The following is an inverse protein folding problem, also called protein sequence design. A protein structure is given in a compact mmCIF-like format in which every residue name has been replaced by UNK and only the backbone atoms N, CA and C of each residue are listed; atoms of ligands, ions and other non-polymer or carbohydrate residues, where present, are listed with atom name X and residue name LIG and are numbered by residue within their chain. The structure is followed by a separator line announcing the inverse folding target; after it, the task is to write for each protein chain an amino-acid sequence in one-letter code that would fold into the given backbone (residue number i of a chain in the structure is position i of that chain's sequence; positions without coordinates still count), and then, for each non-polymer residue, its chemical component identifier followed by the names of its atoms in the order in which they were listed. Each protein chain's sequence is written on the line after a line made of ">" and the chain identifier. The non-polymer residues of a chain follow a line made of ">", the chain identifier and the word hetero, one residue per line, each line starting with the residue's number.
data_IF_367814482673
#
_entry.id   IF_367814482673
#
_cell.length_a   1.000
_cell.length_b   1.000
_cell.length_c   1.000
_cell.angle_alpha   90.00
_cell.angle_beta   90.00
_cell.angle_gamma   90.00
#
_symmetry.space_group_name_H-M   'P 1'
#
loop_
_entity.id
_entity.type
_entity.pdbx_description
1 polymer ?
#
# COMPACT_ATOMS: atom_id res chain seq x y z
N UNK A 1 20.77 14.21 -7.99
CA UNK A 1 21.16 12.79 -7.48
C UNK A 1 20.73 11.96 -8.14
N UNK A 2 21.17 10.74 -8.83
CA UNK A 2 20.92 9.70 -10.03
C UNK A 2 20.35 8.46 -9.26
N UNK A 3 19.49 8.16 -9.49
CA UNK A 3 18.42 7.07 -8.85
C UNK A 3 18.83 6.10 -10.31
N UNK A 4 18.79 4.75 -10.45
CA UNK A 4 18.94 3.80 -11.01
C UNK A 4 18.73 2.57 -10.46
N UNK A 5 17.88 1.78 -11.12
CA UNK A 5 17.22 0.32 -10.48
C UNK A 5 17.82 -0.13 -11.47
N UNK A 6 18.96 -1.55 -11.14
CA UNK A 6 19.07 -2.48 -12.28
C UNK A 6 18.44 -3.19 -12.77
N UNK A 7 17.31 -3.09 -13.69
CA UNK A 7 16.84 -4.25 -14.55
C UNK A 7 17.20 -5.38 -14.69
N UNK A 8 17.18 -6.44 -14.84
CA UNK A 8 18.10 -7.80 -15.49
C UNK A 8 17.00 -8.81 -15.87
N UNK A 9 17.57 -9.24 -17.09
CA UNK A 9 17.10 -10.48 -17.83
C UNK A 9 16.70 -11.47 -17.04
N UNK A 10 15.83 -12.95 -17.51
CA UNK A 10 15.79 -14.09 -17.10
C UNK A 10 17.17 -14.64 -16.25
N UNK A 11 17.78 -14.43 -17.11
CA UNK A 11 19.57 -15.03 -17.06
C UNK A 11 20.05 -14.37 -16.22
N UNK A 12 19.68 -13.31 -15.06
CA UNK A 12 20.46 -11.91 -14.25
C UNK A 12 21.34 -11.05 -15.15
N UNK A 13 21.22 -10.83 -16.22
CA UNK A 13 22.43 -10.26 -17.02
C UNK A 13 21.43 -8.61 -17.46
N UNK A 14 22.49 -7.55 -17.01
CA UNK A 14 21.64 -6.35 -17.89
C UNK A 14 21.36 -6.61 -19.35
N UNK A 15 20.17 -5.96 -19.47
CA UNK A 15 19.67 -5.69 -20.74
C UNK A 15 20.70 -4.57 -21.46
N UNK A 16 20.59 -4.64 -22.61
CA UNK A 16 21.72 -4.59 -23.59
C UNK A 16 21.07 -2.93 -24.01
N UNK A 17 20.10 -2.86 -23.98
CA UNK A 17 19.56 -1.76 -24.38
C UNK A 17 17.68 -1.16 -23.97
N UNK A 18 17.34 -0.22 -24.00
CA UNK A 18 15.94 -0.07 -23.18
C UNK A 18 14.83 -0.79 -24.30
N UNK A 19 15.62 -0.93 -25.76
CA UNK A 19 14.23 -1.43 -26.55
C UNK A 19 14.50 -3.24 -26.20
N UNK A 20 15.14 -3.57 -25.55
CA UNK A 20 15.09 -5.10 -24.99
C UNK A 20 13.88 -5.43 -23.67
N UNK A 21 14.59 -4.38 -23.38
CA UNK A 21 13.47 -4.30 -21.69
C UNK A 21 11.53 -3.90 -22.69
N UNK A 22 11.51 -3.26 -23.54
CA UNK A 22 9.92 -2.92 -23.66
C UNK A 22 9.52 -4.08 -24.86
N UNK A 23 10.57 -5.06 -25.84
CA UNK A 23 10.46 -6.05 -26.40
C UNK A 23 9.88 -7.12 -25.01
N UNK A 24 10.42 -7.15 -24.17
CA UNK A 24 10.02 -8.55 -22.89
C UNK A 24 8.83 -8.47 -22.26
N UNK A 25 8.35 -6.95 -21.99
CA UNK A 25 7.30 -6.29 -21.68
C UNK A 25 6.28 -6.90 -22.99
N UNK A 26 6.13 -6.60 -23.56
CA UNK A 26 4.88 -6.02 -24.89
C UNK A 26 4.57 -8.11 -24.94
N UNK A 27 6.11 -8.79 -24.58
CA UNK A 27 5.58 -10.45 -25.25
C UNK A 27 4.62 -10.80 -24.16
N UNK A 28 4.17 -10.23 -22.95
CA UNK A 28 3.70 -10.80 -21.98
C UNK A 28 1.87 -10.56 -22.31
N UNK A 29 1.38 -12.09 -22.87
CA UNK A 29 -0.05 -11.62 -23.14
C UNK A 29 -0.91 -11.36 -21.43
N UNK A 30 -0.75 -11.39 -20.84
CA UNK A 30 -1.55 -11.15 -19.64
C UNK A 30 -0.60 -10.68 -18.36
N UNK A 31 -0.50 -9.56 -17.90
CA UNK A 31 0.35 -8.87 -16.81
C UNK A 31 0.06 -9.55 -15.64
N UNK A 32 0.83 -10.47 -14.81
CA UNK A 32 0.32 -11.75 -14.01
C UNK A 32 0.02 -10.64 -12.95
N UNK A 33 -0.71 -10.25 -12.65
CA UNK A 33 -1.50 -9.94 -11.16
C UNK A 33 -0.94 -10.11 -9.21
N UNK A 34 -0.34 -9.03 -8.95
CA UNK A 34 0.38 -8.84 -7.11
C UNK A 34 -0.80 -9.42 -6.62
N UNK A 35 0.16 -11.01 -5.83
CA UNK A 35 -0.67 -11.25 -4.73
C UNK A 35 0.47 -10.87 -3.63
N UNK A 36 0.60 -9.90 -2.62
CA UNK A 36 1.38 -9.45 -2.06
C UNK A 36 1.21 -10.28 -0.73
N UNK A 37 1.39 -11.75 -0.08
CA UNK A 37 0.79 -12.08 0.98
C UNK A 37 2.42 -12.20 2.51
N UNK A 38 3.61 -11.98 1.47
CA UNK A 38 4.71 -11.56 2.54
C UNK A 38 5.30 -10.51 2.56
N UNK A 39 6.04 -9.69 3.11
CA UNK A 39 6.76 -9.09 3.33
C UNK A 39 8.52 -9.72 3.69
N UNK A 40 9.53 -9.67 3.22
CA UNK A 40 10.44 -10.65 3.51
C UNK A 40 11.73 -9.46 3.10
N UNK A 41 12.35 -8.96 4.33
CA UNK A 41 13.86 -8.18 4.69
C UNK A 41 14.93 -9.44 4.32
N UNK A 42 16.20 -9.10 3.47
CA UNK A 42 17.11 -9.39 3.28
C UNK A 42 18.22 -9.00 4.30
N UNK A 43 19.14 -9.54 4.77
CA UNK A 43 20.55 -8.48 5.44
C UNK A 43 21.36 -9.38 4.64
N UNK A 44 22.36 -8.30 4.66
CA UNK A 44 23.44 -7.16 3.77
C UNK A 44 24.19 -8.67 3.32
N UNK A 45 24.61 -9.71 3.18
CA UNK A 45 24.63 -11.23 2.54
C UNK A 45 23.73 -11.95 1.89
N UNK A 46 22.74 -12.39 2.33
CA UNK A 46 21.49 -13.25 1.26
C UNK A 46 21.01 -12.59 -0.33
N UNK A 47 21.94 -13.29 -1.65
CA UNK A 47 21.06 -13.07 -2.71
C UNK A 47 19.75 -13.49 -2.55
N UNK A 48 18.33 -12.27 -2.90
CA UNK A 48 17.40 -12.99 -3.11
C UNK A 48 17.21 -13.84 -4.43
N UNK A 49 16.35 -14.96 -4.32
CA UNK A 49 15.99 -15.43 -5.64
C UNK A 49 14.97 -15.24 -5.85
N UNK A 50 14.53 -14.47 -7.03
CA UNK A 50 13.24 -14.44 -7.43
C UNK A 50 12.60 -15.59 -8.46
N UNK A 51 11.90 -16.06 -9.02
CA UNK A 51 11.67 -16.68 -9.77
C UNK A 51 10.80 -16.00 -11.07
N UNK A 52 10.97 -16.10 -12.22
CA UNK A 52 9.73 -15.78 -13.41
C UNK A 52 8.29 -16.62 -12.44
N UNK A 53 7.42 -15.17 -12.59
CA UNK A 53 6.17 -14.83 -12.11
C UNK A 53 5.95 -15.10 -10.69
N UNK A 54 7.00 -14.65 -10.06
CA UNK A 54 6.94 -14.55 -9.09
C UNK A 54 6.34 -12.76 -8.14
N UNK A 55 5.21 -12.21 -7.66
CA UNK A 55 5.14 -11.26 -7.24
C UNK A 55 6.32 -10.30 -6.33
N UNK A 56 6.97 -9.40 -6.86
CA UNK A 56 8.08 -8.71 -6.48
C UNK A 56 7.53 -6.99 -6.33
N UNK A 57 7.65 -6.65 -5.17
CA UNK A 57 7.35 -5.01 -4.79
C UNK A 57 8.41 -4.80 -4.11
N UNK A 58 8.68 -3.46 -4.31
CA UNK A 58 9.87 -2.18 -4.19
C UNK A 58 9.32 -1.98 -2.65
N UNK A 59 9.66 -1.65 -1.51
CA UNK A 59 8.92 -0.70 -0.38
C UNK A 59 10.40 0.39 -0.69
N UNK A 60 9.82 1.33 -0.86
CA UNK A 60 10.45 2.67 -0.66
C UNK A 60 10.45 3.20 1.03
N UNK A 61 11.80 4.06 0.66
CA UNK A 61 11.99 4.30 2.29
C UNK A 61 12.08 6.24 1.27
N UNK A 62 11.75 7.21 2.05
CA UNK A 62 11.76 8.44 1.99
C UNK A 62 12.48 9.05 3.48
N UNK A 63 13.46 9.94 3.44
CA UNK A 63 14.20 10.00 4.68
C UNK A 63 14.02 11.32 4.59
N UNK A 64 13.59 12.09 5.53
CA UNK A 64 13.23 14.04 5.86
C UNK A 64 14.02 14.27 7.12
N UNK A 65 15.08 15.24 7.53
CA UNK A 65 15.35 15.81 8.61
C UNK A 65 13.72 16.08 9.24
N UNK A 66 14.11 15.79 10.75
CA UNK A 66 12.88 15.58 11.89
C UNK A 66 12.89 16.67 12.07
N UNK A 67 11.61 16.97 12.99
CA UNK A 67 11.08 18.06 13.80
C UNK A 67 12.32 18.78 14.47
N UNK A 68 12.61 18.01 15.26
CA UNK A 68 13.72 17.88 16.01
C UNK A 68 15.51 17.42 15.38
N UNK A 69 16.38 18.76 16.14
CA UNK A 69 17.73 19.25 15.85
C UNK A 69 18.15 16.99 15.94
N UNK A 70 18.45 16.34 14.71
CA UNK A 70 19.13 15.26 14.79
C UNK A 70 18.64 14.61 14.64
N UNK A 71 17.06 15.01 14.39
CA UNK A 71 15.96 13.37 13.92
C UNK A 71 15.75 13.33 12.81
N UNK A 72 16.01 12.13 12.33
CA UNK A 72 15.16 11.85 10.90
C UNK A 72 14.09 11.00 11.11
N UNK A 73 12.97 11.51 10.23
CA UNK A 73 11.61 11.08 9.76
C UNK A 73 11.75 10.49 8.85
N UNK A 74 10.82 8.72 8.82
CA UNK A 74 11.05 8.09 7.82
C UNK A 74 9.38 7.84 7.09
N UNK A 75 9.33 8.00 5.97
CA UNK A 75 7.75 7.57 5.22
C UNK A 75 7.95 6.21 4.18
N UNK A 76 8.07 5.19 4.77
CA UNK A 76 7.88 3.77 3.68
C UNK A 76 6.27 3.91 3.12
N UNK A 77 6.66 3.74 1.90
CA UNK A 77 5.69 3.27 0.54
C UNK A 77 5.94 2.46 0.03
N UNK A 78 5.07 1.57 -0.67
CA UNK A 78 4.84 0.74 -2.09
C UNK A 78 4.19 1.10 -2.61
N UNK A 79 4.59 1.50 -4.08
CA UNK A 79 4.12 1.88 -5.33
C UNK A 79 3.68 0.77 -6.26
N UNK A 80 1.96 0.62 -6.51
CA UNK A 80 1.32 -0.47 -7.35
C UNK A 80 0.51 0.28 -8.82
N UNK A 81 1.10 0.18 -9.61
CA UNK A 81 0.64 0.42 -10.91
C UNK A 81 -0.02 -0.49 -11.59
N UNK A 82 -1.39 -0.30 -12.09
CA UNK A 82 -2.08 -1.19 -13.14
C UNK A 82 -2.48 -0.52 -14.44
N UNK A 83 -1.72 -0.89 -15.16
CA UNK A 83 -2.02 -0.71 -16.69
C UNK A 83 -3.13 -1.21 -17.48
N UNK A 84 -4.01 -0.57 -17.50
CA UNK A 84 -5.26 -0.85 -18.42
C UNK A 84 -5.53 0.13 -19.50
N UNK A 85 -6.06 -0.90 -20.75
CA UNK A 85 -6.85 0.12 -21.99
C UNK A 85 -7.77 -0.16 -21.49
N UNK A 86 -8.75 -0.81 -20.51
CA UNK A 86 -10.05 -0.72 -20.23
C UNK A 86 -10.95 0.53 -19.52
N UNK A 87 -11.78 1.09 -20.49
CA UNK A 87 -11.99 2.42 -20.16
C UNK A 87 -13.00 2.21 -19.13
N UNK A 88 -13.40 1.37 -18.74
CA UNK A 88 -14.20 0.98 -17.44
C UNK A 88 -13.20 0.54 -16.28
N UNK A 89 -11.81 0.65 -16.22
CA UNK A 89 -11.34 0.77 -15.02
C UNK A 89 -11.33 1.40 -14.17
N UNK A 90 -11.41 3.12 -14.00
CA UNK A 90 -11.81 3.85 -13.20
C UNK A 90 -13.31 3.33 -12.37
N UNK A 91 -14.00 3.18 -12.83
CA UNK A 91 -15.58 2.54 -12.40
C UNK A 91 -14.95 1.22 -11.80
N UNK A 92 -14.29 0.03 -12.47
CA UNK A 92 -14.11 -0.96 -11.68
C UNK A 92 -13.39 -0.84 -10.42
N UNK A 93 -12.37 0.38 -10.23
CA UNK A 93 -12.35 0.25 -8.42
C UNK A 93 -13.65 0.59 -7.64
N UNK A 94 -14.47 0.86 -8.32
CA UNK A 94 -15.49 1.09 -6.93
C UNK A 94 -16.24 0.53 -6.66
N UNK A 95 -16.05 -0.88 -7.40
CA UNK A 95 -16.95 -2.29 -6.68
C UNK A 95 -18.62 -1.83 -7.28
N UNK A 96 -18.93 -1.36 -8.37
CA UNK A 96 -20.20 -1.34 -8.45
C UNK A 96 -21.14 -1.79 -8.56
N UNK A 97 -21.07 -3.26 -8.50
CA UNK A 97 -21.63 -4.25 -8.58
C UNK A 97 -21.96 -4.99 -7.09
N UNK A 98 -21.12 -4.70 -5.93
CA UNK A 98 -20.61 -4.41 -4.39
C UNK A 98 -20.47 -6.14 -4.61
N UNK A 99 -19.79 -6.50 -5.59
CA UNK A 99 -19.14 -8.23 -5.76
C UNK A 99 -18.46 -8.19 -3.75
N UNK A 100 -18.49 -9.25 -3.40
CA UNK A 100 -18.60 -9.53 -2.31
C UNK A 100 -16.57 -10.74 -2.39
N UNK A 101 -15.95 -10.32 -1.37
CA UNK A 101 -14.96 -11.07 -0.79
C UNK A 101 -14.53 -11.74 0.45
N UNK A 102 -13.52 -12.36 0.73
CA UNK A 102 -13.80 -13.22 2.01
C UNK A 102 -13.00 -12.50 2.94
N UNK A 103 -11.94 -11.79 1.98
CA UNK A 103 -11.14 -10.51 3.07
C UNK A 103 -11.71 -8.93 3.64
N UNK A 104 -11.09 -8.42 4.65
CA UNK A 104 -11.72 -7.26 5.01
C UNK A 104 -10.45 -6.57 5.49
N UNK A 105 -9.92 -5.18 4.98
CA UNK A 105 -9.40 -4.68 5.34
C UNK A 105 -9.65 -3.33 6.33
N UNK A 106 -9.05 -3.40 7.58
CA UNK A 106 -9.41 -2.18 8.71
C UNK A 106 -8.51 -0.90 8.11
N UNK A 107 -9.15 0.18 8.23
CA UNK A 107 -8.36 1.35 7.62
C UNK A 107 -8.36 2.33 8.83
N UNK A 108 -7.45 2.64 9.21
CA UNK A 108 -7.43 3.55 10.70
C UNK A 108 -6.49 5.25 9.55
N UNK A 109 -7.15 6.29 9.99
CA UNK A 109 -6.42 7.39 9.37
C UNK A 109 -5.56 7.63 10.56
N UNK A 110 -4.68 8.31 9.96
CA UNK A 110 -3.70 9.32 10.57
C UNK A 110 -4.31 10.07 11.94
N UNK A 111 -3.92 10.53 12.89
CA UNK A 111 -4.01 11.81 13.83
C UNK A 111 -5.38 11.29 14.91
N UNK A 112 -5.68 10.20 14.76
CA UNK A 112 -6.39 9.30 15.48
C UNK A 112 -6.02 8.86 17.02
N UNK A 113 -6.78 9.63 17.96
CA UNK A 113 -6.84 9.30 19.67
C UNK A 113 -6.37 7.44 19.64
N UNK A 114 -5.46 6.97 20.67
CA UNK A 114 -5.10 5.88 20.93
C UNK A 114 -5.72 5.83 21.77
N UNK A 115 -5.86 4.23 22.25
CA UNK A 115 -6.18 4.00 23.24
C UNK A 115 -5.59 2.64 23.76
N UNK A 116 -5.67 2.59 25.56
CA UNK A 116 -4.81 0.86 26.15
C UNK A 116 -6.04 0.15 26.43
N UNK A 117 -6.14 -0.82 25.96
CA UNK A 117 -6.85 -2.02 26.46
C UNK A 117 -6.58 -2.38 27.71
N UNK A 118 -7.39 -2.63 28.67
CA UNK A 118 -7.07 -3.17 29.83
C UNK A 118 -8.23 -4.37 30.47
N UNK A 119 -7.97 -5.78 30.65
CA UNK A 119 -8.83 -6.54 30.22
C UNK A 119 -9.11 -6.78 32.30
N UNK A 120 -10.01 -6.23 32.96
CA UNK A 120 -10.26 -7.06 34.24
C UNK A 120 -11.39 -7.71 34.74
N UNK A 121 -10.94 -9.17 35.19
CA UNK A 121 -11.50 -9.82 35.60
C UNK A 121 -12.84 -10.52 33.95
N UNK A 122 -12.22 -10.52 33.13
CA UNK A 122 -12.78 -10.80 31.76
C UNK A 122 -13.80 -9.67 31.34
N UNK A 123 -13.66 -8.51 32.09
CA UNK A 123 -14.25 -7.09 31.48
C UNK A 123 -13.54 -6.18 30.37
N UNK A 124 -13.21 -5.97 29.27
CA UNK A 124 -12.79 -5.22 28.27
C UNK A 124 -12.95 -3.61 28.74
N UNK A 125 -11.97 -2.31 29.00
CA UNK A 125 -11.88 -1.61 29.36
C UNK A 125 -11.08 -0.88 28.39
N UNK A 126 -10.93 0.48 27.77
CA UNK A 126 -10.54 1.07 27.10
C UNK A 126 -10.30 2.53 27.47
N UNK A 127 -8.82 2.85 27.67
CA UNK A 127 -8.39 3.58 28.00
C UNK A 127 -7.72 5.12 27.49
N UNK A 128 -8.27 6.26 27.23
CA UNK A 128 -7.82 7.26 26.17
C UNK A 128 -6.41 7.54 26.48
N UNK A 129 -5.40 7.64 25.76
CA UNK A 129 -3.96 8.33 25.79
C UNK A 129 -3.93 9.37 25.81
N UNK A 130 -2.69 10.13 25.28
CA UNK A 130 -2.69 11.52 25.26
C UNK A 130 -1.81 11.28 23.67
N UNK A 131 -1.24 9.78 23.34
CA UNK A 131 -0.83 9.89 21.97
C UNK A 131 -1.73 9.46 20.95
N UNK A 132 -1.17 9.87 19.71
CA UNK A 132 -1.95 10.03 18.11
C UNK A 132 -1.30 9.10 17.16
N UNK A 133 -2.57 8.30 16.40
CA UNK A 133 -1.75 7.22 15.55
C UNK A 133 -0.98 8.39 14.65
N UNK A 134 0.39 8.35 14.54
CA UNK A 134 1.02 8.74 13.58
C UNK A 134 1.26 8.58 12.02
N UNK A 135 0.42 7.68 11.89
CA UNK A 135 0.42 7.37 9.97
C UNK A 135 -1.14 6.63 9.99
N UNK A 136 -1.18 6.78 8.56
CA UNK A 136 -2.11 5.40 8.40
C UNK A 136 -2.14 4.69 8.42
N UNK A 137 -2.71 3.40 9.25
CA UNK A 137 -3.01 2.34 8.78
C UNK A 137 -3.92 1.43 8.14
N UNK A 138 -3.02 0.26 7.23
CA UNK A 138 -4.14 -0.51 6.61
C UNK A 138 -4.09 -1.90 7.28
N UNK A 139 -4.37 -2.72 8.03
CA UNK A 139 -4.42 -4.01 8.36
C UNK A 139 -5.59 -4.98 7.90
N UNK A 140 -5.29 -6.48 7.98
CA UNK A 140 -6.56 -7.28 7.78
C UNK A 140 -7.14 -7.66 8.90
N UNK A 141 -8.53 -7.47 8.69
CA UNK A 141 -9.49 -7.42 10.20
C UNK A 141 -8.68 -8.71 10.83
N UNK A 142 -8.75 -10.00 10.75
CA UNK A 142 -8.11 -10.70 11.47
C UNK A 142 -6.84 -10.61 12.47
N UNK A 143 -6.18 -9.69 11.59
CA UNK A 143 -4.71 -8.99 12.61
C UNK A 143 -5.26 -7.90 13.59
N UNK A 144 -6.05 -7.51 13.00
CA UNK A 144 -6.76 -6.07 14.15
C UNK A 144 -7.15 -7.16 15.13
N UNK A 145 -7.77 -7.92 15.55
CA UNK A 145 -8.03 -9.02 16.63
C UNK A 145 -9.14 -7.90 17.31
N UNK A 146 -10.39 -7.41 16.90
CA UNK A 146 -11.32 -6.80 16.84
C UNK A 146 -12.05 -7.79 18.02
N UNK A 147 -12.34 -6.48 19.37
CA UNK A 147 -13.15 -7.21 20.71
C UNK A 147 -14.22 -6.17 21.12
N UNK A 148 -15.43 -6.45 22.00
CA UNK A 148 -16.00 -5.64 22.20
C UNK A 148 -15.88 -5.14 23.86
N UNK A 149 -16.27 -4.09 24.27
CA UNK A 149 -16.88 -4.03 25.89
C UNK A 149 -17.96 -4.14 26.37
N UNK A 150 -18.31 -3.72 27.47
CA UNK A 150 -19.37 -3.87 28.08
C UNK A 150 -20.32 -3.54 27.49
N UNK A 151 -20.49 -2.01 26.63
CA UNK A 151 -21.46 -1.11 25.43
C UNK A 151 -21.32 -2.16 24.10
N UNK A 152 -21.51 -3.06 24.16
CA UNK A 152 -20.93 -3.77 22.65
C UNK A 152 -20.54 -3.11 21.49
N UNK A 153 -19.80 -1.97 21.75
CA UNK A 153 -18.82 -1.28 20.93
C UNK A 153 -17.88 -2.29 20.08
N UNK A 154 -17.24 -2.29 19.31
CA UNK A 154 -16.13 -2.86 18.94
C UNK A 154 -15.06 -1.98 18.82
N UNK A 155 -14.03 -2.71 19.34
CA UNK A 155 -12.34 -1.79 19.23
C UNK A 155 -11.30 -2.77 18.63
N UNK A 156 -10.56 -2.19 17.54
CA UNK A 156 -9.53 -2.58 16.97
C UNK A 156 -8.20 -2.73 17.80
N UNK A 157 -7.32 -3.46 17.00
CA UNK A 157 -5.78 -3.21 17.57
C UNK A 157 -4.82 -2.95 16.34
N UNK A 158 -4.52 -1.85 16.46
CA UNK A 158 -4.00 -0.94 15.22
C UNK A 158 -2.42 -1.17 15.48
N UNK A 159 -1.62 -0.74 16.67
CA UNK A 159 -0.45 -1.33 16.33
C UNK A 159 0.28 -1.93 17.80
N UNK A 160 -0.15 -3.08 18.08
CA UNK A 160 -0.04 -3.52 19.01
C UNK A 160 -0.88 -3.70 20.64
N UNK A 161 -0.71 -2.26 21.00
CA UNK A 161 -0.63 -0.99 22.17
C UNK A 161 -1.84 -0.92 21.62
N UNK A 162 -2.10 0.08 20.59
CA UNK A 162 -2.68 1.45 20.31
C UNK A 162 -4.01 0.86 19.78
N UNK A 163 -5.71 1.18 20.38
CA UNK A 163 -6.46 0.37 20.48
C UNK A 163 -7.48 2.06 19.48
N UNK A 164 -8.32 1.38 18.39
CA UNK A 164 -9.64 2.59 18.06
C UNK A 164 -10.71 2.03 17.94
N UNK A 165 -11.84 2.44 18.43
CA UNK A 165 -13.24 2.17 18.48
C UNK A 165 -13.44 2.45 16.85
N UNK A 166 -14.68 1.35 16.69
CA UNK A 166 -15.11 1.31 15.25
C UNK A 166 -15.54 2.66 14.56
N UNK A 167 -16.32 3.93 15.15
CA UNK A 167 -16.44 5.21 14.72
C UNK A 167 -15.14 5.60 14.14
N UNK A 168 -13.78 5.25 14.72
CA UNK A 168 -12.59 5.94 13.99
C UNK A 168 -11.86 4.91 13.21
N UNK A 169 -12.70 3.95 12.54
CA UNK A 169 -11.95 2.78 11.95
C UNK A 169 -13.11 3.10 10.51
N UNK A 170 -12.37 2.63 9.31
CA UNK A 170 -13.10 1.75 8.20
C UNK A 170 -12.87 0.59 7.92
N UNK A 171 -14.16 0.08 7.34
CA UNK A 171 -13.61 -1.50 6.61
C UNK A 171 -13.99 -1.46 5.39
N UNK A 172 -13.15 -1.86 4.36
CA UNK A 172 -12.93 -1.94 3.35
C UNK A 172 -12.80 -3.49 2.89
N UNK A 173 -13.78 -4.01 2.11
CA UNK A 173 -13.97 -5.06 1.25
C UNK A 173 -13.32 -5.18 0.32
N UNK A 174 -12.31 -6.75 0.03
CA UNK A 174 -11.61 -6.83 -1.00
C UNK A 174 -11.28 -6.29 -2.28
N UNK A 175 -12.34 -6.50 -2.47
CA UNK A 175 -12.72 -5.02 -3.92
C UNK A 175 -13.13 -4.31 -4.02
N UNK A 176 -12.95 -3.59 -2.56
CA UNK A 176 -13.48 -1.82 -2.50
C UNK A 176 -11.85 -1.26 -2.67
N UNK A 177 -11.39 -1.19 -3.57
CA UNK A 177 -10.25 -0.48 -4.35
C UNK A 177 -9.90 0.70 -3.68
N UNK A 178 -11.02 1.51 -4.36
CA UNK A 178 -11.01 2.87 -3.99
C UNK A 178 -10.70 3.33 -2.52
N UNK A 179 -11.75 2.84 -1.38
CA UNK A 179 -11.92 2.47 -0.15
C UNK A 179 -10.03 2.07 0.25
N UNK A 180 -10.34 1.09 -0.05
CA UNK A 180 -8.41 0.72 -0.06
C UNK A 180 -7.39 1.80 -0.09
N UNK A 181 -8.00 3.13 -0.81
CA UNK A 181 -6.88 3.93 -1.25
C UNK A 181 -6.18 4.15 -2.38
N UNK A 182 -6.51 3.01 -3.18
CA UNK A 182 -5.93 2.92 -5.16
C UNK A 182 -7.37 4.10 -5.62
N UNK A 183 -5.91 4.82 -6.71
CA UNK A 183 -6.74 5.95 -7.10
C UNK A 183 -6.43 5.90 -8.65
N UNK A 184 -7.46 5.45 -9.67
CA UNK A 184 -7.27 5.88 -11.09
C UNK A 184 -6.37 6.99 -11.57
N UNK A 185 -5.16 6.48 -12.38
CA UNK A 185 -4.88 7.90 -13.24
C UNK A 185 -5.07 8.05 -14.32
N UNK A 186 -6.02 8.57 -14.71
CA UNK A 186 -6.29 8.74 -16.42
C UNK A 186 -5.46 9.55 -17.04
N UNK A 187 -5.18 9.14 -18.10
CA UNK A 187 -4.24 9.58 -19.12
C UNK A 187 -5.74 9.74 -20.60
N UNK A 188 -5.43 11.46 -21.34
CA UNK A 188 -6.00 11.70 -22.36
C UNK A 188 -4.94 11.37 -23.57
N UNK A 189 -5.32 9.72 -23.86
CA UNK A 189 -4.51 9.08 -25.15
C UNK A 189 -3.43 9.48 -25.95
N UNK A 190 -2.35 9.57 -25.60
CA UNK A 190 -0.95 10.14 -26.49
C UNK A 190 -0.72 8.92 -27.16
N UNK A 191 -1.91 7.99 -27.70
CA UNK A 191 -1.68 6.76 -28.73
C UNK A 191 -0.26 5.76 -28.74
N UNK A 192 0.22 6.13 -27.24
CA UNK A 192 2.04 5.51 -27.61
C UNK A 192 2.56 5.06 -26.19
N UNK A 193 1.75 4.26 -25.50
CA UNK A 193 2.11 3.96 -24.11
C UNK A 193 3.84 3.30 -24.09
N UNK A 194 4.54 3.11 -25.17
CA UNK A 194 6.14 2.94 -25.51
C UNK A 194 6.86 4.52 -24.57
N UNK A 195 6.08 5.62 -24.52
CA UNK A 195 6.31 6.89 -24.10
C UNK A 195 6.05 7.17 -22.96
N UNK A 196 5.17 6.26 -21.71
CA UNK A 196 5.09 6.39 -20.49
C UNK A 196 5.49 7.18 -20.03
N UNK A 197 7.19 6.75 -19.55
CA UNK A 197 8.20 7.54 -18.79
C UNK A 197 7.55 9.37 -18.97
N UNK A 198 7.86 9.55 -19.71
CA UNK A 198 8.01 11.01 -20.18
C UNK A 198 6.54 11.75 -20.44
N UNK A 199 5.60 11.18 -20.35
CA UNK A 199 3.93 11.49 -19.96
C UNK A 199 3.90 11.97 -18.78
N UNK A 200 2.54 13.39 -18.84
CA UNK A 200 1.71 13.87 -17.59
C UNK A 200 1.63 13.20 -16.96
N UNK A 201 1.33 11.90 -16.47
CA UNK A 201 0.43 10.98 -15.57
C UNK A 201 1.63 10.68 -14.27
N UNK A 202 2.89 10.75 -15.17
CA UNK A 202 3.62 9.75 -14.45
C UNK A 202 4.28 11.24 -13.31
N UNK A 203 4.52 12.78 -13.98
CA UNK A 203 4.64 13.72 -12.80
C UNK A 203 3.27 13.89 -11.79
N UNK A 204 2.24 13.87 -12.39
CA UNK A 204 1.37 14.14 -11.53
C UNK A 204 0.79 12.59 -10.27
N UNK A 205 1.47 11.21 -10.51
CA UNK A 205 1.52 10.39 -9.84
C UNK A 205 2.42 10.91 -8.74
N UNK A 206 3.69 11.20 -9.21
CA UNK A 206 4.55 11.67 -8.03
C UNK A 206 3.89 12.59 -7.32
N UNK A 207 3.03 13.58 -8.13
CA UNK A 207 2.64 14.70 -7.32
C UNK A 207 1.64 14.73 -6.27
N UNK A 208 0.78 13.21 -6.53
CA UNK A 208 -0.16 12.95 -5.71
C UNK A 208 0.36 11.97 -4.50
N UNK A 209 1.20 11.13 -4.73
CA UNK A 209 2.17 10.73 -3.42
C UNK A 209 2.53 11.30 -2.64
N UNK A 210 3.16 12.70 -3.47
CA UNK A 210 4.11 13.96 -2.11
C UNK A 210 2.78 14.67 -1.39
N UNK A 211 1.65 14.29 -1.98
CA UNK A 211 0.50 15.20 -1.17
C UNK A 211 0.04 13.94 -0.33
N UNK A 212 -0.09 12.40 -0.61
CA UNK A 212 -0.75 11.77 0.73
C UNK A 212 0.52 11.54 1.60
N UNK A 213 1.26 12.03 2.07
CA UNK A 213 2.23 12.07 2.63
C UNK A 213 2.28 13.40 3.55
N UNK A 214 1.28 14.31 3.45
CA UNK A 214 1.11 15.07 4.18
C UNK A 214 0.29 15.05 5.41
#
# INVERSE_FOLDING_TARGET
>A
MKISYPIRDEDGKEFRSLDEIIQLIDAEAYGTWLLFDSVHTVEDTEEWKVSAGTPVGFMGCEEYPGRESGQVECEWFVHLEVLSADPGMPAFLGNPEGVKGEKRTVLAPKGKLLYTRQTTAGQETFTATSATLGAQCALPREAATPVTDESKQWWFNITGSGWLPEKDVTEAGQYDLLKQGFQPLEENSGGDMVRSPYESWVPEAFDSVSRAGR
#
